data_IF_451278521058
#
_entry.id   IF_451278521058
#
_cell.length_a   1.000
_cell.length_b   1.000
_cell.length_c   1.000
_cell.angle_alpha   90.00
_cell.angle_beta   90.00
_cell.angle_gamma   90.00
#
_symmetry.space_group_name_H-M   'P 1'
#
loop_
_entity.id
_entity.type
_entity.pdbx_description
1 polymer ?
#
# COMPACT_ATOMS: atom_id res chain seq x y z
N UNK A 1 7.23 -23.17 31.63
CA UNK A 1 7.30 -21.42 31.64
C UNK A 1 6.16 -21.28 30.23
N UNK A 2 5.42 -19.95 30.54
CA UNK A 2 4.65 -19.32 29.90
C UNK A 2 5.43 -18.75 28.33
N UNK A 3 4.49 -19.04 27.27
CA UNK A 3 4.31 -17.99 26.69
C UNK A 3 3.11 -16.96 26.50
N UNK A 4 2.93 -15.86 27.08
CA UNK A 4 2.45 -15.20 27.14
C UNK A 4 1.94 -14.82 25.77
N UNK A 5 0.10 -14.38 25.34
CA UNK A 5 -0.14 -14.34 24.43
C UNK A 5 0.54 -13.51 22.93
N UNK A 6 0.67 -13.52 22.09
CA UNK A 6 1.31 -12.56 21.40
C UNK A 6 0.15 -11.42 21.44
N UNK A 7 1.33 -10.19 21.51
CA UNK A 7 0.92 -9.14 22.16
C UNK A 7 0.12 -8.73 20.68
N UNK A 8 -1.44 -8.14 20.81
CA UNK A 8 -2.51 -8.05 20.03
C UNK A 8 -2.44 -6.52 19.64
N UNK A 9 -0.87 -6.01 19.49
CA UNK A 9 -0.34 -4.80 19.44
C UNK A 9 -1.04 -4.74 17.52
N UNK A 10 -1.43 -3.05 18.31
CA UNK A 10 -2.24 -2.42 16.97
C UNK A 10 -1.89 -2.37 15.88
N UNK A 11 -2.37 -2.99 14.47
CA UNK A 11 -1.08 -2.73 13.63
C UNK A 11 -2.20 -1.43 12.50
N UNK A 12 -1.16 -0.72 11.64
CA UNK A 12 -1.68 0.33 10.86
C UNK A 12 -1.24 -0.09 9.36
N UNK A 13 -2.54 -0.08 8.26
CA UNK A 13 -2.21 -0.51 7.48
C UNK A 13 -2.51 0.96 6.61
N UNK A 14 -1.46 1.76 5.62
CA UNK A 14 -1.67 2.80 4.69
C UNK A 14 -2.06 2.51 3.55
N UNK A 15 -3.26 3.30 3.30
CA UNK A 15 -4.04 3.00 1.97
C UNK A 15 -3.36 4.32 0.93
N UNK A 16 -3.29 3.61 -0.38
CA UNK A 16 -2.36 4.60 -1.39
C UNK A 16 -3.40 4.58 -2.23
N UNK A 17 -5.18 4.81 -2.10
CA UNK A 17 -5.66 4.97 -3.70
C UNK A 17 -5.34 6.26 -4.15
N UNK A 18 -5.34 7.19 -2.78
CA UNK A 18 -5.56 8.87 -3.14
C UNK A 18 -3.91 9.29 -3.42
N UNK A 19 -2.85 8.33 -3.75
CA UNK A 19 -1.57 8.87 -4.20
C UNK A 19 -1.92 8.39 -5.65
N UNK A 20 -2.30 7.24 -6.02
CA UNK A 20 -2.81 7.17 -7.03
C UNK A 20 -3.87 8.19 -7.70
N UNK A 21 -4.91 8.60 -7.41
CA UNK A 21 -5.67 9.38 -7.55
C UNK A 21 -4.94 10.82 -8.16
N UNK A 22 -3.91 11.17 -7.52
CA UNK A 22 -3.48 12.54 -8.24
C UNK A 22 -2.65 12.05 -8.91
N UNK A 23 -1.80 10.92 -9.36
CA UNK A 23 -1.18 10.48 -10.20
C UNK A 23 -1.86 11.06 -11.79
N UNK A 24 -3.25 10.29 -11.51
CA UNK A 24 -4.33 9.79 -12.82
C UNK A 24 -4.81 11.16 -13.00
N UNK A 25 -5.20 12.08 -12.16
CA UNK A 25 -5.32 13.23 -12.24
C UNK A 25 -4.47 14.01 -13.17
N UNK A 26 -3.20 13.95 -13.17
CA UNK A 26 -2.62 14.91 -13.89
C UNK A 26 -1.73 13.89 -15.42
N UNK A 27 -2.27 12.67 -15.82
CA UNK A 27 -1.74 11.96 -16.62
C UNK A 27 -0.72 11.85 -16.84
N UNK A 28 0.05 11.92 -15.68
CA UNK A 28 1.28 11.89 -15.32
C UNK A 28 1.92 9.86 -14.46
N UNK A 29 3.65 9.73 -14.56
CA UNK A 29 3.93 8.77 -13.96
C UNK A 29 3.99 8.86 -11.86
N UNK A 30 4.17 10.07 -11.72
CA UNK A 30 4.07 10.55 -10.58
C UNK A 30 2.83 11.62 -10.03
N UNK A 31 2.89 11.28 -8.54
CA UNK A 31 3.59 10.36 -7.83
C UNK A 31 3.14 8.75 -7.95
N UNK A 32 4.54 8.14 -7.71
CA UNK A 32 4.12 6.56 -7.45
C UNK A 32 3.67 5.67 -6.82
N UNK A 33 2.36 4.73 -6.44
CA UNK A 33 1.76 4.53 -5.69
C UNK A 33 2.97 3.44 -5.11
N UNK A 34 3.81 3.11 -6.03
CA UNK A 34 4.96 1.65 -5.19
C UNK A 34 5.79 2.32 -4.57
N UNK A 35 6.26 3.32 -4.95
CA UNK A 35 7.77 4.17 -4.52
C UNK A 35 6.57 4.82 -2.83
N UNK A 36 5.75 5.20 -2.83
CA UNK A 36 5.15 5.69 -1.79
C UNK A 36 5.16 4.31 -0.35
N UNK A 37 4.86 2.83 -0.67
CA UNK A 37 4.49 1.96 -0.29
C UNK A 37 5.84 1.58 0.69
N UNK A 38 6.98 1.55 -0.10
CA UNK A 38 7.99 1.77 0.25
C UNK A 38 8.27 2.90 1.35
N UNK A 39 8.07 4.04 1.05
CA UNK A 39 7.95 4.97 1.97
C UNK A 39 7.25 4.56 3.39
N UNK A 40 6.37 4.39 3.02
CA UNK A 40 5.28 3.61 4.13
C UNK A 40 5.63 2.27 5.05
N UNK A 41 5.92 1.42 4.38
CA UNK A 41 6.90 0.74 5.21
C UNK A 41 8.00 1.37 5.81
N UNK A 42 9.13 2.13 5.42
CA UNK A 42 9.77 2.50 6.13
C UNK A 42 9.32 3.76 7.77
N UNK A 43 8.32 4.27 7.35
CA UNK A 43 7.64 5.08 8.07
C UNK A 43 7.20 4.14 9.19
N UNK A 44 7.05 2.52 9.36
CA UNK A 44 6.71 1.91 10.48
C UNK A 44 4.96 0.72 10.28
N UNK A 45 4.87 1.41 8.74
CA UNK A 45 3.53 0.83 8.43
C UNK A 45 3.66 -1.02 9.06
N UNK A 46 2.85 -1.54 9.28
CA UNK A 46 2.24 -3.14 9.28
C UNK A 46 1.62 -3.52 7.91
N UNK A 47 1.35 -2.85 7.19
CA UNK A 47 0.71 -3.32 6.18
C UNK A 47 0.26 -1.46 4.90
N UNK A 48 0.49 -2.57 4.19
CA UNK A 48 -0.08 -1.36 2.69
C UNK A 48 -1.52 -2.12 1.82
N UNK A 49 -2.50 -1.04 2.11
CA UNK A 49 -3.89 -1.26 1.59
C UNK A 49 -3.92 -0.62 0.10
N UNK A 50 -4.45 -0.93 -0.92
CA UNK A 50 -4.83 -0.49 -2.29
C UNK A 50 -5.96 -1.49 -2.68
N UNK A 51 -7.31 -0.65 -3.47
CA UNK A 51 -8.19 -1.05 -3.64
C UNK A 51 -8.59 -1.33 -5.86
N UNK A 52 -7.57 -2.23 -6.36
CA UNK A 52 -8.14 -2.12 -7.86
C UNK A 52 -9.20 -2.35 -8.00
N UNK A 53 -9.91 -1.09 -8.15
CA UNK A 53 -11.74 -1.01 -8.99
C UNK A 53 -11.71 -1.38 -10.44
N UNK A 54 -13.02 -2.14 -10.58
CA UNK A 54 -13.17 -2.58 -11.51
C UNK A 54 -13.13 -0.90 -13.01
N UNK A 55 -13.36 -0.12 -12.56
CA UNK A 55 -13.44 1.65 -12.91
C UNK A 55 -12.14 1.98 -13.61
N UNK A 56 -11.09 1.30 -13.03
CA UNK A 56 -9.53 2.03 -12.77
C UNK A 56 -9.13 3.28 -12.49
N UNK A 57 -10.12 3.78 -11.66
CA UNK A 57 -10.13 5.58 -11.40
C UNK A 57 -8.96 5.62 -11.11
N UNK A 58 -8.05 4.82 -10.28
CA UNK A 58 -7.26 5.60 -9.42
C UNK A 58 -5.89 4.16 -9.57
N UNK A 59 -5.87 3.31 -8.52
CA UNK A 59 -4.79 2.35 -8.79
C UNK A 59 -4.91 1.27 -10.14
N UNK A 60 -3.83 1.17 -10.66
CA UNK A 60 -4.05 0.96 -11.84
C UNK A 60 -3.61 -1.00 -11.82
N UNK A 61 -3.76 -1.90 -13.02
CA UNK A 61 -3.26 -3.67 -12.84
C UNK A 61 -1.26 -2.68 -12.51
N UNK A 62 -0.95 -2.74 -12.87
CA UNK A 62 0.51 -2.37 -12.92
C UNK A 62 0.72 -2.11 -11.74
N UNK A 63 0.21 -1.10 -10.34
CA UNK A 63 0.42 -0.82 -9.14
C UNK A 63 0.49 -2.54 -8.45
N UNK A 64 -0.92 -2.70 -8.73
CA UNK A 64 -0.78 -4.21 -7.94
C UNK A 64 -0.23 -4.99 -8.36
N UNK A 65 0.60 -5.30 -9.50
CA UNK A 65 1.57 -6.51 -9.76
C UNK A 65 2.89 -5.83 -9.23
N UNK A 66 3.32 -4.56 -9.22
CA UNK A 66 4.69 -4.27 -8.43
C UNK A 66 3.83 -4.04 -6.75
N UNK A 67 3.37 -3.85 -6.58
CA UNK A 67 3.10 -4.05 -4.89
C UNK A 67 3.46 -5.24 -4.89
N UNK A 68 2.48 -6.03 -5.01
CA UNK A 68 3.24 -7.95 -4.69
C UNK A 68 4.08 -8.07 -5.15
N UNK A 69 5.21 -7.36 -5.48
CA UNK A 69 6.54 -7.81 -5.58
C UNK A 69 7.40 -7.14 -4.96
N UNK A 70 6.91 -5.66 -4.79
CA UNK A 70 7.93 -4.84 -3.43
C UNK A 70 7.22 -4.85 -2.18
N UNK A 71 6.12 -4.62 -1.91
CA UNK A 71 5.69 -4.95 -0.44
C UNK A 71 6.17 -6.08 0.12
N UNK A 72 6.81 -6.28 1.48
CA UNK A 72 7.13 -6.98 2.58
C UNK A 72 6.49 -7.00 3.70
N UNK A 73 5.95 -6.11 4.12
CA UNK A 73 4.78 -6.83 4.92
C UNK A 73 3.04 -6.97 4.20
N UNK A 74 2.38 -6.73 5.15
CA UNK A 74 0.74 -7.26 4.60
C UNK A 74 0.49 -6.25 3.64
N UNK A 75 -0.05 -6.85 2.60
CA UNK A 75 -0.76 -6.59 0.99
C UNK A 75 -1.62 -6.45 1.07
N UNK A 76 -3.35 -5.71 1.12
CA UNK A 76 -4.33 -5.68 1.45
C UNK A 76 -5.04 -5.25 0.09
#
# INVERSE_FOLDING_TARGET
MSNPQASNALTLGVNLDHIATIRQARRTIEPDPVAAAVLAELGGANGITVHLREDRRHIQDRDVRLLRQTVRSHLN
#
